data_IF_763845718873
#
_entry.id   IF_763845718873
#
_cell.length_a   1.000
_cell.length_b   1.000
_cell.length_c   1.000
_cell.angle_alpha   90.00
_cell.angle_beta   90.00
_cell.angle_gamma   90.00
#
_symmetry.space_group_name_H-M   'P 1'
#
loop_
_entity.id
_entity.type
_entity.pdbx_description
1 polymer ?
#
# COMPACT_ATOMS: atom_id res chain seq x y z
N UNK A 1 -18.29 -9.52 7.98
CA UNK A 1 -16.94 -9.70 7.22
C UNK A 1 -15.50 -9.51 7.65
N UNK A 2 -14.73 -10.20 7.05
CA UNK A 2 -13.39 -10.09 7.90
C UNK A 2 -13.02 -8.78 7.66
N UNK A 3 -12.59 -7.89 8.96
CA UNK A 3 -11.55 -6.79 8.65
C UNK A 3 -10.12 -7.23 8.72
N UNK A 4 -9.66 -7.08 7.09
CA UNK A 4 -8.26 -7.05 7.39
C UNK A 4 -7.85 -5.96 7.32
N UNK A 5 -6.64 -5.44 8.46
CA UNK A 5 -5.82 -4.81 8.47
C UNK A 5 -4.25 -4.85 7.52
N UNK A 6 -3.71 -4.79 6.72
CA UNK A 6 -2.80 -4.64 5.92
C UNK A 6 -1.86 -3.22 6.18
N UNK A 7 -0.87 -3.57 6.35
CA UNK A 7 0.16 -2.50 6.86
C UNK A 7 1.12 -2.18 5.46
N UNK A 8 0.99 -1.21 4.66
CA UNK A 8 1.33 -1.54 3.10
C UNK A 8 3.31 -1.26 2.95
N UNK A 9 4.08 -1.11 4.16
CA UNK A 9 5.24 -1.52 4.05
C UNK A 9 5.93 -3.00 3.80
N UNK A 10 4.93 -3.75 4.90
CA UNK A 10 5.14 -5.04 5.10
C UNK A 10 4.75 -5.67 3.41
N UNK A 11 3.21 -5.12 3.23
CA UNK A 11 2.77 -5.66 2.12
C UNK A 11 3.90 -5.38 0.99
N UNK A 12 4.81 -4.12 0.66
CA UNK A 12 5.16 -3.74 -0.23
C UNK A 12 7.11 -4.60 -0.35
N UNK A 13 7.36 -4.91 0.97
CA UNK A 13 8.79 -5.40 1.11
C UNK A 13 8.52 -6.98 0.17
N UNK A 14 7.59 -7.63 -0.24
CA UNK A 14 7.63 -8.69 -1.11
C UNK A 14 6.01 -8.63 -1.78
N UNK A 15 5.96 -8.04 -2.87
CA UNK A 15 4.48 -8.01 -2.95
C UNK A 15 3.87 -9.58 -3.69
N UNK A 16 4.91 -10.00 -4.56
CA UNK A 16 4.74 -11.63 -4.86
C UNK A 16 4.44 -12.66 -4.17
N UNK A 17 5.17 -12.58 -2.39
CA UNK A 17 4.76 -13.14 -1.43
C UNK A 17 3.68 -12.86 -1.13
N UNK A 18 3.33 -11.81 -0.56
CA UNK A 18 2.10 -10.91 0.14
C UNK A 18 1.00 -10.80 -0.22
N UNK A 19 0.79 -10.23 -1.59
CA UNK A 19 -0.23 -9.98 -2.55
C UNK A 19 -1.24 -11.20 -2.46
N UNK A 20 -0.90 -12.89 -2.26
CA UNK A 20 -1.31 -13.78 -2.71
C UNK A 20 -2.53 -14.19 -1.35
N UNK A 21 -1.49 -13.81 0.19
CA UNK A 21 -1.88 -13.97 1.13
C UNK A 21 -2.69 -13.11 1.50
N UNK A 22 -2.74 -11.67 1.20
CA UNK A 22 -4.04 -10.96 1.47
C UNK A 22 -5.69 -11.20 0.56
N UNK A 23 -5.44 -11.84 -0.65
CA UNK A 23 -6.33 -12.29 -1.60
C UNK A 23 -7.07 -13.96 -0.47
N UNK A 24 -6.22 -14.55 -0.34
CA UNK A 24 -6.73 -15.69 0.54
C UNK A 24 -6.85 -15.50 1.92
N UNK A 25 -6.69 -14.23 2.87
CA UNK A 25 -7.27 -13.71 3.50
C UNK A 25 -8.61 -12.83 3.36
N UNK A 26 -8.81 -12.90 1.78
CA UNK A 26 -10.31 -12.29 1.63
C UNK A 26 -11.30 -12.81 1.15
N UNK A 27 -10.72 -14.09 1.25
CA UNK A 27 -11.41 -15.15 0.18
C UNK A 27 -11.64 -15.00 -1.43
N UNK A 28 -10.78 -14.38 -1.59
CA UNK A 28 -10.40 -14.44 -3.34
C UNK A 28 -9.00 -15.20 -3.69
N UNK A 29 -9.25 -15.64 -5.09
CA UNK A 29 -8.20 -16.10 -5.67
C UNK A 29 -7.24 -15.18 -5.91
N UNK A 30 -5.89 -15.76 -6.32
CA UNK A 30 -4.84 -14.76 -6.28
C UNK A 30 -4.75 -14.58 -7.73
N UNK A 31 -4.31 -13.54 -8.60
CA UNK A 31 -3.99 -13.46 -10.05
C UNK A 31 -2.54 -13.19 -10.18
N UNK A 32 -2.25 -13.09 -11.62
CA UNK A 32 -0.87 -12.47 -11.43
C UNK A 32 -0.60 -10.94 -11.89
N UNK A 33 -1.83 -10.94 -12.51
CA UNK A 33 -2.07 -9.40 -13.07
C UNK A 33 -2.03 -8.70 -12.06
N UNK A 34 -2.34 -8.93 -10.84
CA UNK A 34 -2.09 -7.97 -9.36
C UNK A 34 -0.82 -7.32 -8.92
N UNK A 35 -0.05 -7.90 -9.56
CA UNK A 35 1.77 -7.51 -9.41
C UNK A 35 2.08 -6.67 -10.90
N UNK A 36 1.56 -6.86 -11.86
CA UNK A 36 2.07 -6.14 -13.02
C UNK A 36 0.62 -5.97 -13.73
N UNK A 37 1.18 -4.33 -14.77
CA UNK A 37 0.11 -3.80 -15.72
C UNK A 37 0.69 -3.35 -16.81
N UNK A 38 -0.47 -3.04 -17.28
CA UNK A 38 0.11 -1.96 -18.76
C UNK A 38 0.46 -0.94 -18.14
N UNK A 39 1.29 0.23 -18.33
CA UNK A 39 1.60 1.59 -18.65
C UNK A 39 0.40 2.11 -19.11
N UNK A 40 0.03 3.56 -18.95
CA UNK A 40 -0.77 4.98 -19.43
C UNK A 40 -2.20 4.77 -19.03
N UNK A 41 -3.01 5.45 -19.48
CA UNK A 41 -4.26 5.86 -19.49
C UNK A 41 -4.89 4.64 -19.48
N UNK A 42 -6.05 4.42 -18.66
CA UNK A 42 -7.08 3.78 -18.56
C UNK A 42 -8.34 4.09 -19.16
N UNK A 43 -9.19 3.56 -19.34
CA UNK A 43 -10.65 3.85 -20.23
C UNK A 43 -11.79 4.51 -19.26
N UNK A 44 -11.09 3.86 -17.48
CA UNK A 44 -11.84 4.27 -16.44
C UNK A 44 -11.56 5.50 -15.89
N UNK A 45 -10.15 5.84 -15.83
CA UNK A 45 -9.54 6.71 -15.34
C UNK A 45 -10.28 8.04 -14.72
N UNK A 46 -11.74 8.35 -15.84
CA UNK A 46 -12.34 9.39 -15.13
C UNK A 46 -11.39 10.79 -15.53
N UNK A 47 -12.00 11.85 -15.20
CA UNK A 47 -11.60 13.29 -15.38
C UNK A 47 -10.59 13.74 -14.10
N UNK A 48 -10.15 12.48 -13.57
CA UNK A 48 -9.16 13.32 -12.40
C UNK A 48 -7.88 12.41 -12.83
N UNK A 49 -7.69 11.90 -13.58
CA UNK A 49 -6.61 11.20 -13.71
C UNK A 49 -4.81 12.26 -14.63
N UNK A 50 -5.45 13.23 -14.75
CA UNK A 50 -4.32 14.22 -15.03
C UNK A 50 -3.54 14.73 -13.73
N UNK A 51 -4.36 15.02 -12.75
CA UNK A 51 -4.45 15.24 -11.64
C UNK A 51 -3.87 14.58 -10.36
N UNK A 52 -4.13 13.27 -10.51
CA UNK A 52 -3.72 11.77 -9.75
C UNK A 52 -3.03 10.97 -10.19
N UNK A 53 -2.88 10.45 -11.52
CA UNK A 53 -2.56 9.24 -11.73
C UNK A 53 -1.22 9.24 -12.77
N UNK A 54 -0.19 10.18 -12.72
CA UNK A 54 0.74 10.21 -13.07
C UNK A 54 2.16 9.56 -13.16
N UNK A 55 1.90 9.35 -11.73
CA UNK A 55 2.57 7.89 -11.67
C UNK A 55 2.38 6.53 -11.90
N UNK A 56 1.01 6.32 -11.51
CA UNK A 56 0.53 5.08 -11.51
C UNK A 56 0.52 4.94 -13.27
N UNK A 57 0.09 5.66 -14.29
CA UNK A 57 0.74 5.55 -15.16
C UNK A 57 2.04 5.19 -15.85
N UNK A 58 2.44 5.75 -15.02
CA UNK A 58 4.06 5.35 -15.45
C UNK A 58 4.76 4.20 -14.94
N UNK A 59 3.96 3.22 -14.63
CA UNK A 59 4.43 2.37 -13.38
C UNK A 59 3.84 0.90 -14.50
N UNK A 60 4.23 -0.41 -14.29
CA UNK A 60 3.85 -1.47 -14.74
C UNK A 60 3.75 -2.82 -13.39
N UNK A 61 4.01 -2.00 -12.52
CA UNK A 61 4.10 -3.01 -11.18
C UNK A 61 4.27 -2.18 -9.75
N UNK A 62 5.16 -2.97 -8.60
CA UNK A 62 5.12 -2.37 -7.62
C UNK A 62 6.57 -1.86 -7.78
N UNK A 63 6.75 -0.70 -6.87
CA UNK A 63 8.09 -0.13 -6.95
C UNK A 63 8.71 -0.46 -5.47
N UNK A 64 10.52 -0.44 -5.82
CA UNK A 64 10.76 -0.54 -4.33
C UNK A 64 10.40 0.07 -2.88
N UNK A 65 10.48 -0.40 -2.26
CA UNK A 65 10.36 0.07 -0.78
C UNK A 65 10.09 1.28 -0.57
N UNK A 66 10.17 2.54 -0.01
CA UNK A 66 10.78 4.05 0.36
C UNK A 66 11.56 3.61 1.62
N UNK A 67 12.82 4.29 1.01
CA UNK A 67 13.42 4.75 2.65
C UNK A 67 12.71 5.99 3.56
N UNK A 68 13.31 5.47 4.96
CA UNK A 68 12.65 6.34 5.75
C UNK A 68 13.17 8.03 5.64
N UNK A 69 12.27 8.89 5.63
CA UNK A 69 12.51 10.37 5.20
C UNK A 69 13.90 10.74 6.34
N UNK A 70 14.47 11.85 5.85
CA UNK A 70 15.46 12.46 7.05
C UNK A 70 14.38 13.03 8.13
N UNK A 71 15.41 13.24 8.93
CA UNK A 71 14.64 13.31 10.47
C UNK A 71 13.41 14.74 10.37
N UNK A 72 12.21 14.85 10.90
CA UNK A 72 11.20 15.44 10.85
C UNK A 72 11.47 16.45 11.69
N UNK A 73 10.92 17.69 11.49
CA UNK A 73 11.03 19.19 12.25
C UNK A 73 10.55 18.78 13.62
N UNK A 74 10.62 19.23 14.54
CA UNK A 74 9.68 19.07 15.81
C UNK A 74 8.74 19.48 15.78
N UNK A 75 7.92 20.22 15.06
CA UNK A 75 6.19 20.35 15.10
C UNK A 75 6.15 19.69 14.00
N UNK A 76 6.30 18.76 13.38
CA UNK A 76 5.87 17.68 12.49
C UNK A 76 6.19 16.11 13.72
N UNK A 77 7.16 16.18 14.53
CA UNK A 77 7.57 15.24 14.77
C UNK A 77 6.28 14.76 16.23
N UNK A 78 6.41 15.94 16.86
CA UNK A 78 4.57 15.92 17.50
C UNK A 78 3.36 15.82 17.13
N UNK A 79 2.81 15.53 15.46
CA UNK A 79 1.92 15.16 15.02
C UNK A 79 1.86 13.50 14.94
N UNK A 80 3.09 12.99 14.49
CA UNK A 80 3.67 11.66 14.82
C UNK A 80 3.26 11.36 16.37
N UNK A 81 3.86 12.12 17.02
CA UNK A 81 3.39 11.55 18.33
C UNK A 81 2.16 11.03 18.71
N UNK A 82 1.49 12.40 18.47
CA UNK A 82 -0.23 12.36 18.32
C UNK A 82 -0.74 11.37 18.08
N UNK A 83 -0.53 10.97 16.85
CA UNK A 83 -1.22 9.79 16.09
C UNK A 83 -0.59 8.05 16.09
N UNK A 84 0.29 8.15 16.87
CA UNK A 84 1.04 6.65 17.02
C UNK A 84 0.07 6.17 17.96
N UNK A 85 -0.45 6.46 18.96
CA UNK A 85 -1.51 5.61 19.81
C UNK A 85 -2.93 5.00 18.95
N UNK A 86 -3.09 5.17 17.62
CA UNK A 86 -4.15 4.76 16.84
C UNK A 86 -3.34 4.20 15.46
N UNK A 87 -2.16 4.78 14.86
CA UNK A 87 -1.56 3.42 14.28
C UNK A 87 -1.00 2.01 14.85
N UNK A 88 -0.74 2.24 16.13
CA UNK A 88 -0.16 1.02 16.86
C UNK A 88 -1.32 0.60 17.25
N UNK A 89 -2.42 0.53 17.65
CA UNK A 89 -4.26 -0.37 17.56
C UNK A 89 -4.10 -0.57 16.18
N UNK A 90 -4.06 -0.20 15.38
CA UNK A 90 -4.29 -1.29 13.95
C UNK A 90 -3.04 -1.99 13.45
N UNK A 91 -1.76 -1.36 13.86
CA UNK A 91 -0.97 -2.43 13.83
C UNK A 91 -0.59 -3.70 14.13
N UNK A 92 -1.30 -3.87 16.00
CA UNK A 92 -1.13 -4.62 16.13
C UNK A 92 -2.48 -5.99 15.76
N UNK A 93 -3.27 -5.19 14.96
CA UNK A 93 -4.68 -6.24 14.20
C UNK A 93 -4.14 -6.44 12.91
N UNK A 94 -3.24 -5.98 12.38
CA UNK A 94 -2.78 -6.18 11.02
C UNK A 94 -2.54 -7.73 10.53
N UNK A 95 -3.00 -8.23 9.43
CA UNK A 95 -2.53 -9.58 8.54
C UNK A 95 -1.38 -10.09 8.80
N UNK A 96 -0.43 -10.50 9.46
CA UNK A 96 1.05 -10.96 9.33
C UNK A 96 1.22 -11.90 8.42
N UNK A 97 2.49 -12.02 7.45
CA UNK A 97 2.78 -12.19 6.15
C UNK A 97 3.95 -13.34 6.69
N UNK A 98 3.24 -14.34 7.73
CA UNK A 98 4.33 -15.05 8.11
C UNK A 98 4.28 -16.16 7.03
#
# INVERSE_FOLDING_TARGET
RPKIIVDSDEMLANPAKNMPLICEALGLLPCAEMLSWTPGQKAYDGPWWPHWYANVHKSTGFGPAKAMPAPLRPDHEAVVEATLPAYDALYKQRLQFE
#
